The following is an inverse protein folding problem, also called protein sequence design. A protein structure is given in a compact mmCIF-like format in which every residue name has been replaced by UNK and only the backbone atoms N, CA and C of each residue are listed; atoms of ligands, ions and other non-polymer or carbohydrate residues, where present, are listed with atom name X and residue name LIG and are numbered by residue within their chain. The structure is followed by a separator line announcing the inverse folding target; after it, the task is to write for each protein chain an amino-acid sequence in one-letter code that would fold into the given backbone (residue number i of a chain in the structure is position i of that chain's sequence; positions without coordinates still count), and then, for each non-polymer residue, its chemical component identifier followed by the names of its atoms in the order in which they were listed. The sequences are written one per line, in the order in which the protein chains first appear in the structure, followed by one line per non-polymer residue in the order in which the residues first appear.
data_IF_252953811269
#
_entry.id   IF_252953811269
#
_cell.length_a   1.000
_cell.length_b   1.000
_cell.length_c   1.000
_cell.angle_alpha   90.00
_cell.angle_beta   90.00
_cell.angle_gamma   90.00
#
_symmetry.space_group_name_H-M   'P 1'
#
loop_
_entity.id
_entity.type
_entity.pdbx_description
1 polymer ?
#
# COMPACT_ATOMS: atom_id res chain seq x y z
N UNK A 1 2.14 1.85 -6.99
CA UNK A 1 2.76 0.50 -6.33
C UNK A 1 3.28 -0.92 -7.45
N UNK A 2 2.79 -1.41 -8.04
CA UNK A 2 3.08 -2.01 -9.15
C UNK A 2 4.18 -1.82 -10.00
N UNK A 3 4.50 -0.76 -10.58
CA UNK A 3 5.44 -0.03 -11.18
C UNK A 3 7.18 0.23 -10.23
N UNK A 4 6.79 0.00 -8.93
CA UNK A 4 7.58 0.38 -8.17
C UNK A 4 7.43 1.65 -7.43
N UNK A 5 6.60 2.74 -7.90
CA UNK A 5 6.13 4.10 -7.51
C UNK A 5 6.00 4.07 -6.30
N UNK A 6 6.83 4.84 -5.38
CA UNK A 6 6.02 5.03 -3.99
C UNK A 6 4.72 6.27 -4.27
N UNK A 7 3.52 5.43 -3.41
CA UNK A 7 2.38 6.44 -3.47
C UNK A 7 2.23 7.03 -2.20
N UNK A 8 1.46 8.44 -2.54
CA UNK A 8 1.07 9.58 -1.99
C UNK A 8 -0.31 8.97 -2.27
N UNK A 9 -1.25 9.31 -0.73
CA UNK A 9 -2.71 9.40 -1.00
C UNK A 9 -3.25 10.25 0.15
N UNK A 10 -4.20 10.74 -0.48
CA UNK A 10 -5.41 11.45 0.58
C UNK A 10 -5.60 10.24 1.81
N UNK A 11 -6.98 11.36 2.61
CA UNK A 11 -7.26 9.58 3.90
C UNK A 11 -7.99 8.89 3.82
N UNK A 12 -7.31 8.03 3.11
CA UNK A 12 -7.72 6.84 3.03
C UNK A 12 -7.12 5.51 4.26
N UNK A 13 -8.21 5.09 4.90
CA UNK A 13 -7.82 4.12 6.09
C UNK A 13 -6.82 2.45 5.99
N UNK A 14 -7.65 2.23 4.83
CA UNK A 14 -6.74 1.31 4.00
C UNK A 14 -5.72 1.29 3.44
N UNK A 15 -5.39 2.14 2.23
CA UNK A 15 -3.89 2.14 1.76
C UNK A 15 -3.07 2.90 3.05
N UNK A 16 -3.52 4.20 4.03
CA UNK A 16 -2.74 4.13 4.98
C UNK A 16 -2.23 2.71 6.14
N UNK A 17 -3.19 2.21 6.64
CA UNK A 17 -2.51 0.80 7.05
C UNK A 17 -1.77 0.13 6.08
N UNK A 18 -1.90 -0.27 4.84
CA UNK A 18 -1.50 -0.78 3.47
C UNK A 18 0.38 -0.22 3.63
N UNK A 19 0.34 1.65 3.75
CA UNK A 19 1.68 2.27 3.43
C UNK A 19 2.57 2.23 5.14
N UNK A 20 1.60 2.13 6.34
CA UNK A 20 2.90 2.01 7.32
C UNK A 20 3.18 0.16 6.91
N UNK A 21 2.41 -0.43 6.44
CA UNK A 21 2.63 -1.72 7.46
C UNK A 21 3.66 -2.02 6.40
N UNK A 22 4.26 -1.12 5.30
CA UNK A 22 5.11 -2.13 3.99
C UNK A 22 5.79 -0.91 4.00
N UNK A 23 5.67 0.11 4.70
CA UNK A 23 6.86 1.36 4.08
C UNK A 23 6.91 1.80 2.69
N UNK A 24 6.07 1.59 1.98
CA UNK A 24 6.16 1.52 0.58
C UNK A 24 5.47 2.99 0.07
N UNK A 25 5.16 4.20 0.97
CA UNK A 25 4.75 5.66 0.87
C UNK A 25 4.13 6.40 1.39
N UNK A 26 3.55 7.24 1.45
CA UNK A 26 2.83 7.98 2.44
C UNK A 26 1.33 8.30 2.28
N UNK A 27 0.85 9.21 3.61
CA UNK A 27 -0.51 9.51 3.20
C UNK A 27 -0.85 10.71 3.99
N UNK A 28 -1.86 11.57 3.55
CA UNK A 28 -1.98 13.23 3.63
C UNK A 28 -3.14 12.97 4.82
N UNK A 29 -2.61 12.98 6.21
CA UNK A 29 -3.98 12.96 7.10
C UNK A 29 -5.02 14.19 7.12
N UNK A 30 -5.72 14.27 6.31
CA UNK A 30 -6.99 15.31 6.81
C UNK A 30 -7.93 14.85 5.85
N UNK A 31 -8.93 14.85 6.18
CA UNK A 31 -10.02 14.28 5.57
C UNK A 31 -10.61 15.59 4.16
N UNK A 32 -9.84 17.06 4.24
CA UNK A 32 -9.73 17.96 3.20
C UNK A 32 -8.49 18.20 2.99
N UNK A 33 -7.60 17.97 1.99
CA UNK A 33 -6.37 18.27 1.72
C UNK A 33 -6.06 19.18 0.65
N UNK A 34 -5.23 20.56 0.98
CA UNK A 34 -4.97 21.34 -0.01
C UNK A 34 -3.18 21.14 -0.84
N UNK A 35 -2.97 21.24 -1.70
CA UNK A 35 -2.31 21.03 -2.35
C UNK A 35 -0.45 21.34 -1.72
N UNK A 36 -0.50 22.41 -0.20
CA UNK A 36 0.68 22.46 0.25
C UNK A 36 0.47 21.36 1.26
N UNK A 37 -0.82 20.67 2.17
CA UNK A 37 -0.34 19.19 2.47
C UNK A 37 0.60 18.49 1.46
N UNK A 38 0.13 17.85 0.31
CA UNK A 38 0.51 17.12 -0.49
C UNK A 38 2.22 17.76 -0.31
N UNK A 39 2.57 18.83 -0.66
CA UNK A 39 3.77 19.15 -0.79
C UNK A 39 4.78 19.24 0.18
N UNK A 40 4.06 19.53 1.35
CA UNK A 40 4.26 19.01 3.07
C UNK A 40 4.97 17.31 3.06
N UNK A 41 4.20 16.86 2.19
CA UNK A 41 4.19 15.16 2.21
C UNK A 41 5.51 14.99 1.64
N UNK A 42 5.39 15.43 0.40
CA UNK A 42 6.48 14.97 -0.53
C UNK A 42 7.89 15.55 -0.32
N UNK A 43 7.74 16.00 0.40
CA UNK A 43 8.94 16.54 1.24
C UNK A 43 9.74 15.99 1.95
N UNK A 44 8.82 15.58 3.11
CA UNK A 44 8.77 14.54 3.85
C UNK A 44 9.35 13.17 3.37
N UNK A 45 9.17 12.74 1.76
CA UNK A 45 8.92 11.48 1.42
C UNK A 45 10.51 11.09 0.82
N UNK A 46 11.15 12.42 0.40
CA UNK A 46 12.22 12.82 -0.28
C UNK A 46 13.35 11.80 0.03
N UNK A 47 13.91 12.18 1.57
CA UNK A 47 15.29 11.12 2.31
C UNK A 47 14.88 9.48 2.14
N UNK A 48 13.72 9.39 1.65
CA UNK A 48 13.43 7.41 1.98
C UNK A 48 12.81 7.81 0.36
N UNK A 49 12.41 7.84 -0.60
CA UNK A 49 12.22 7.66 -1.88
C UNK A 49 13.00 6.00 -2.50
N UNK A 50 14.12 5.49 -2.73
CA UNK A 50 14.82 4.47 -3.17
C UNK A 50 14.00 3.70 -2.23
N UNK A 51 14.11 3.40 -0.69
CA UNK A 51 13.26 2.72 -0.20
C UNK A 51 11.80 2.37 -0.06
N UNK A 52 10.95 3.50 -0.47
CA UNK A 52 10.06 2.93 -0.59
C UNK A 52 9.73 2.49 -1.68
N UNK A 53 10.08 2.46 -3.01
CA UNK A 53 10.11 1.91 -4.01
C UNK A 53 9.82 0.75 -4.13
N UNK A 54 11.75 0.40 -3.83
CA UNK A 54 11.86 -1.33 -3.43
C UNK A 54 10.86 -1.83 -2.83
N UNK A 55 10.22 -1.13 -1.84
CA UNK A 55 9.25 -1.88 -0.97
C UNK A 55 7.64 -1.87 -1.72
N UNK A 56 7.24 -1.28 -1.93
CA UNK A 56 6.25 -0.79 -2.85
C UNK A 56 6.41 -2.24 -3.92
N UNK A 57 7.96 -2.30 -5.01
CA UNK A 57 7.81 -3.42 -5.77
C UNK A 57 7.50 -4.75 -4.92
N UNK A 58 8.27 -5.24 -4.38
CA UNK A 58 8.40 -6.08 -3.00
C UNK A 58 6.85 -6.94 -2.75
N UNK A 59 6.22 -5.59 -1.78
CA UNK A 59 4.92 -6.28 -1.53
C UNK A 59 3.90 -6.54 -2.65
N UNK A 60 3.90 -5.76 -4.06
CA UNK A 60 3.08 -5.95 -5.07
C UNK A 60 3.54 -7.93 -5.83
N UNK A 61 4.85 -8.02 -5.73
CA UNK A 61 5.38 -9.01 -6.14
C UNK A 61 5.03 -10.34 -5.37
N UNK A 62 5.33 -10.15 -4.07
CA UNK A 62 5.59 -11.51 -2.81
C UNK A 62 4.00 -11.06 -2.06
N UNK A 63 2.82 -10.37 -2.20
CA UNK A 63 1.80 -10.34 -0.99
C UNK A 63 0.54 -9.92 -1.62
N UNK A 64 0.89 -8.28 -2.42
CA UNK A 64 -0.63 -8.25 -3.92
C UNK A 64 -0.84 -7.88 -4.20
N UNK A 65 0.20 -9.24 -5.75
CA UNK A 65 -0.28 -9.55 -6.84
C UNK A 65 -1.22 -10.66 -6.70
N UNK A 66 -1.56 -10.60 -8.31
CA UNK A 66 -3.58 -11.17 -8.39
C UNK A 66 -2.85 -12.69 -8.01
N UNK A 67 -1.88 -13.09 -8.36
CA UNK A 67 -1.57 -14.55 -7.99
C UNK A 67 -1.19 -14.74 -6.97
N UNK A 68 -1.24 -14.25 -5.90
CA UNK A 68 -1.20 -14.03 -4.53
C UNK A 68 -2.58 -14.17 -3.82
N UNK A 69 -3.74 -12.87 -4.64
CA UNK A 69 -5.00 -13.14 -3.90
C UNK A 69 -5.87 -13.78 -4.30
N UNK A 70 -5.20 -14.68 -5.56
CA UNK A 70 -6.29 -15.70 -6.23
C UNK A 70 -5.52 -16.98 -4.70
N UNK A 71 -4.32 -17.42 -4.86
CA UNK A 71 -4.30 -18.37 -3.76
C UNK A 71 -5.13 -18.45 -2.54
N UNK A 72 -5.21 -17.20 -1.66
CA UNK A 72 -5.62 -16.77 -0.96
C UNK A 72 -7.13 -16.91 -1.06
N UNK A 73 -8.36 -16.86 -1.80
CA UNK A 73 -8.92 -16.87 -1.92
C UNK A 73 -9.61 -18.21 -2.25
N UNK A 74 -8.83 -19.15 -2.83
CA UNK A 74 -9.17 -20.19 -3.51
C UNK A 74 -8.82 -21.09 -1.19
N UNK A 75 -7.76 -20.75 -1.05
CA UNK A 75 -7.71 -21.05 0.38
C UNK A 75 -8.86 -20.97 1.36
N UNK A 76 -9.71 -19.37 1.26
CA UNK A 76 -10.31 -19.58 2.46
C UNK A 76 -11.85 -20.03 1.69
N UNK A 77 -12.05 -20.21 0.07
CA UNK A 77 -13.06 -21.19 0.02
C UNK A 77 -13.02 -22.37 0.42
N UNK A 78 -11.55 -23.02 0.39
CA UNK A 78 -11.46 -24.66 0.89
C UNK A 78 -12.05 -24.51 2.64
N UNK A 79 -11.45 -23.34 3.28
CA UNK A 79 -11.37 -23.58 4.59
C UNK A 79 -13.09 -23.24 5.09
N UNK A 80 -14.30 -22.95 4.03
CA UNK A 80 -15.20 -22.63 4.40
C UNK A 80 -16.53 -23.90 3.89
N UNK A 81 -15.73 -24.55 3.00
CA UNK A 81 -16.59 -26.02 2.54
C UNK A 81 -15.87 -26.92 3.72
N UNK A 82 -15.13 -26.99 3.97
CA UNK A 82 -14.62 -28.41 5.00
C UNK A 82 -15.13 -27.74 6.59
N UNK A 83 -15.76 -26.95 6.55
CA UNK A 83 -16.48 -26.36 8.34
C UNK A 83 -18.14 -26.59 7.78
N UNK A 84 -18.46 -27.18 6.78
CA UNK A 84 -19.68 -27.20 6.53
C UNK A 84 -19.93 -29.12 6.44
#
# INVERSE_FOLDING_TARGET
MDAGVPVLVNRCKDMRNFIERYSCGASVPKSVANAQDYLKQLALMEGNLLTFSRNARNVMETTASWEKMEIRLIELYGALFEQS
#
